data_IF_264564175202
#
_entry.id   IF_264564175202
#
_cell.length_a   1.000
_cell.length_b   1.000
_cell.length_c   1.000
_cell.angle_alpha   90.00
_cell.angle_beta   90.00
_cell.angle_gamma   90.00
#
_symmetry.space_group_name_H-M   'P 1'
#
loop_
_entity.id
_entity.type
_entity.pdbx_description
1 polymer ?
#
# COMPACT_ATOMS: atom_id res chain seq x y z
N UNK A 1 -10.70 -16.19 -10.11
CA UNK A 1 -9.76 -14.94 -10.06
C UNK A 1 -10.01 -14.23 -9.57
N UNK A 2 -10.53 -14.00 -8.13
CA UNK A 2 -11.31 -12.78 -7.27
C UNK A 2 -10.00 -12.46 -6.80
N UNK A 3 -9.58 -11.31 -7.43
CA UNK A 3 -8.28 -10.98 -6.41
C UNK A 3 -9.67 -10.09 -5.09
N UNK A 4 -9.69 -10.95 -4.03
CA UNK A 4 -10.51 -10.64 -3.12
C UNK A 4 -9.68 -9.13 -2.62
N UNK A 5 -10.28 -7.96 -3.52
CA UNK A 5 -10.47 -6.66 -2.74
C UNK A 5 -11.22 -6.40 -1.52
N UNK A 6 -11.40 -7.39 -0.38
CA UNK A 6 -11.96 -7.01 0.52
C UNK A 6 -10.87 -7.15 1.57
N UNK A 7 -9.65 -6.56 1.46
CA UNK A 7 -8.32 -6.46 1.51
C UNK A 7 -7.43 -4.74 1.62
N UNK A 8 -7.04 -4.29 1.73
CA UNK A 8 -5.81 -3.49 1.40
C UNK A 8 -4.70 -3.82 1.45
N UNK A 9 -3.93 -3.66 -0.03
CA UNK A 9 -3.11 -4.26 -0.13
C UNK A 9 -1.96 -3.06 -1.26
N UNK A 10 -0.10 -3.42 -1.04
CA UNK A 10 0.66 -2.61 -1.57
C UNK A 10 1.89 -3.20 -2.14
N UNK A 11 1.26 -3.35 -3.62
CA UNK A 11 2.75 -4.14 -4.04
C UNK A 11 4.05 -3.35 -4.48
N UNK A 12 5.25 -3.51 -4.15
CA UNK A 12 6.05 -2.84 -4.78
C UNK A 12 6.94 -3.53 -5.19
N UNK A 13 7.92 -3.06 -6.34
CA UNK A 13 9.44 -3.72 -6.13
C UNK A 13 10.40 -3.94 -4.97
N UNK A 14 11.08 -4.78 -5.34
CA UNK A 14 12.34 -5.20 -4.25
C UNK A 14 12.93 -3.63 -3.78
N UNK A 15 13.56 -3.13 -5.11
CA UNK A 15 13.78 -1.83 -4.90
C UNK A 15 13.29 -0.64 -4.03
N UNK A 16 12.07 -0.60 -3.92
CA UNK A 16 11.60 -0.13 -3.45
C UNK A 16 10.46 -0.31 -2.18
N UNK A 17 10.86 -1.31 -1.54
CA UNK A 17 9.61 -1.96 -0.30
C UNK A 17 10.02 -0.75 1.06
N UNK A 18 11.22 0.13 1.10
CA UNK A 18 11.12 1.17 2.18
C UNK A 18 10.17 2.20 2.07
N UNK A 19 9.70 2.73 0.76
CA UNK A 19 9.37 3.66 0.19
C UNK A 19 7.42 3.17 0.47
N UNK A 20 7.37 1.78 0.18
CA UNK A 20 6.01 1.04 0.29
C UNK A 20 5.48 0.81 1.70
N UNK A 21 6.15 1.02 2.47
CA UNK A 21 6.30 0.54 4.08
C UNK A 21 6.03 2.10 4.73
N UNK A 22 6.83 3.16 4.25
CA UNK A 22 6.05 4.41 4.67
C UNK A 22 4.81 4.86 3.86
N UNK A 23 4.44 4.36 2.70
CA UNK A 23 2.99 4.77 2.20
C UNK A 23 2.11 3.77 2.77
N UNK A 24 2.70 2.72 3.52
CA UNK A 24 1.56 2.10 4.18
C UNK A 24 1.20 2.52 5.53
N UNK A 25 1.95 2.96 5.78
CA UNK A 25 2.09 4.14 7.72
C UNK A 25 0.85 5.44 6.84
N UNK A 26 1.32 6.16 6.19
CA UNK A 26 0.60 7.23 5.93
C UNK A 26 -0.60 7.00 5.46
N UNK A 27 -1.18 5.90 4.94
CA UNK A 27 -2.97 5.00 5.07
C UNK A 27 -2.78 4.56 5.91
N UNK A 28 -2.58 4.48 7.27
CA UNK A 28 -3.05 3.77 8.24
C UNK A 28 -3.32 2.29 8.00
N UNK A 29 -2.16 1.75 7.11
CA UNK A 29 -2.46 0.49 6.86
C UNK A 29 -1.20 -0.30 7.43
N UNK A 30 -1.22 -1.90 7.99
CA UNK A 30 -0.56 -2.98 8.51
C UNK A 30 1.05 -2.95 7.61
N UNK A 31 2.23 -3.03 7.76
CA UNK A 31 3.25 -3.20 7.15
C UNK A 31 3.38 -4.66 6.43
N UNK A 32 2.30 -5.25 7.23
CA UNK A 32 1.77 -6.64 6.16
C UNK A 32 0.91 -6.46 5.30
N UNK A 33 0.27 -5.50 4.93
CA UNK A 33 -0.26 -4.84 3.51
C UNK A 33 0.77 -5.12 2.69
N UNK A 34 2.14 -4.83 2.59
CA UNK A 34 3.36 -4.57 1.76
C UNK A 34 3.70 -6.14 1.15
N UNK A 35 3.58 -5.97 0.21
CA UNK A 35 4.34 -7.36 -1.11
C UNK A 35 5.07 -6.87 -1.79
N UNK A 36 6.38 -7.63 -1.59
CA UNK A 36 7.31 -6.89 -2.49
C UNK A 36 7.29 -8.00 -3.88
N UNK A 37 7.04 -7.64 -4.70
CA UNK A 37 7.25 -8.30 -5.89
C UNK A 37 8.22 -8.36 -6.76
N UNK A 38 8.92 -9.19 -7.21
CA UNK A 38 10.02 -9.31 -7.51
C UNK A 38 9.99 -9.50 -9.26
N UNK A 39 8.64 -9.29 -9.44
CA UNK A 39 8.07 -9.02 -11.06
C UNK A 39 8.23 -7.98 -11.29
N UNK A 40 9.24 -6.80 -11.44
CA UNK A 40 9.08 -5.40 -11.67
C UNK A 40 7.92 -5.31 -12.85
N UNK A 41 7.09 -4.40 -12.31
CA UNK A 41 5.75 -4.42 -12.72
C UNK A 41 6.46 -3.01 -14.03
N UNK A 42 5.97 -3.44 -15.19
CA UNK A 42 6.34 -2.61 -16.59
C UNK A 42 5.34 -1.23 -16.33
N UNK A 43 5.77 -0.52 -15.49
CA UNK A 43 4.83 0.80 -15.46
C UNK A 43 4.15 1.30 -14.38
N UNK A 44 4.90 0.71 -12.97
CA UNK A 44 4.70 1.27 -11.68
C UNK A 44 5.58 0.83 -10.68
N UNK A 45 6.47 1.39 -10.16
CA UNK A 45 7.23 1.20 -8.84
C UNK A 45 6.41 0.67 -7.82
N UNK A 46 5.72 1.06 -7.28
CA UNK A 46 4.90 0.73 -6.41
C UNK A 46 2.97 0.75 -6.72
N UNK A 47 2.11 -0.08 -6.79
CA UNK A 47 0.54 -0.33 -6.63
C UNK A 47 0.16 -0.27 -5.80
N UNK A 48 -1.16 1.01 -5.27
CA UNK A 48 -1.72 0.77 -4.02
C UNK A 48 -3.04 0.22 -4.44
N UNK A 49 -3.74 -0.55 -3.77
CA UNK A 49 -4.87 -1.33 -4.19
C UNK A 49 -5.78 -1.10 -2.76
N UNK A 50 -6.52 -0.47 -2.20
CA UNK A 50 -7.38 0.23 -1.46
C UNK A 50 -8.55 -1.25 -1.68
N UNK A 51 -8.93 -1.81 -0.46
CA UNK A 51 -10.06 -2.64 -0.07
C UNK A 51 -10.89 -1.88 -0.07
N UNK A 52 -12.55 -2.82 0.29
CA UNK A 52 -13.68 -2.38 0.75
C UNK A 52 -14.25 -1.67 1.97
N UNK A 53 -12.83 -2.34 3.00
CA UNK A 53 -12.41 -2.18 4.50
C UNK A 53 -11.62 -0.90 4.73
N UNK A 54 -10.79 0.04 3.60
CA UNK A 54 -10.03 0.60 4.33
C UNK A 54 -10.81 1.97 4.49
N UNK A 55 -10.71 2.37 5.45
CA UNK A 55 -10.59 3.23 6.49
C UNK A 55 -9.46 4.36 6.10
N UNK A 56 -9.89 5.49 5.69
CA UNK A 56 -8.11 6.31 5.60
C UNK A 56 -8.07 6.79 7.14
N UNK A 57 -6.78 6.39 7.25
CA UNK A 57 -6.34 7.37 8.99
C UNK A 57 -6.93 8.72 8.76
N UNK A 58 -7.67 8.88 9.95
CA UNK A 58 -8.05 9.73 9.94
C UNK A 58 -7.19 11.26 10.42
N UNK A 59 -7.31 11.98 9.16
CA UNK A 59 -6.21 12.95 9.09
C UNK A 59 -5.16 13.56 10.10
N UNK A 60 -3.87 13.13 10.03
CA UNK A 60 -2.43 14.13 11.29
C UNK A 60 -3.34 15.22 10.44
N UNK A 61 -3.94 15.88 11.70
CA UNK A 61 -4.39 17.27 11.50
C UNK A 61 -2.83 17.62 11.18
N UNK A 62 -3.00 18.94 10.00
CA UNK A 62 -1.55 19.26 9.97
C UNK A 62 -2.25 21.18 11.12
N UNK A 63 -1.58 20.91 12.66
CA UNK A 63 -2.20 21.82 12.87
C UNK A 63 -1.11 22.92 12.36
N UNK A 64 -2.12 23.82 11.91
CA UNK A 64 -1.38 25.61 11.56
C UNK A 64 -0.55 25.88 12.09
#
# INVERSE_FOLDING_TARGET
DRFDYARSNIIADSTREAAAQQLAQSLGLPITSVVTSTVSATGYDIRVILGADFQPAQNVTRTP
#
